data_IF_380303561600
#
_entry.id   IF_380303561600
#
_cell.length_a   1.000
_cell.length_b   1.000
_cell.length_c   1.000
_cell.angle_alpha   90.00
_cell.angle_beta   90.00
_cell.angle_gamma   90.00
#
_symmetry.space_group_name_H-M   'P 1'
#
loop_
_entity.id
_entity.type
_entity.pdbx_description
1 polymer ?
#
# COMPACT_ATOMS: atom_id res chain seq x y z
N UNK A 1 21.77 0.74 -11.60
CA UNK A 1 21.46 1.69 -11.82
C UNK A 1 21.77 1.94 -14.00
N UNK A 2 20.89 1.83 -14.69
CA UNK A 2 21.08 1.94 -16.32
C UNK A 2 21.02 2.82 -16.54
N UNK A 3 22.45 3.95 -16.30
CA UNK A 3 22.43 5.17 -17.04
C UNK A 3 22.24 5.66 -18.32
N UNK A 4 22.34 4.76 -19.01
CA UNK A 4 22.11 4.47 -20.68
C UNK A 4 20.69 4.55 -20.48
N UNK A 5 20.15 4.15 -20.05
CA UNK A 5 18.84 4.35 -20.04
C UNK A 5 17.97 6.27 -19.78
N UNK A 6 18.66 6.13 -18.18
CA UNK A 6 18.50 7.72 -17.41
C UNK A 6 18.83 8.75 -18.79
N UNK A 7 20.31 8.95 -19.44
CA UNK A 7 20.47 9.34 -20.34
C UNK A 7 19.36 9.74 -21.86
N UNK A 8 19.08 8.62 -21.90
CA UNK A 8 18.14 8.14 -23.21
C UNK A 8 16.64 9.22 -22.36
N UNK A 9 16.64 9.20 -21.83
CA UNK A 9 14.90 10.04 -21.24
C UNK A 9 15.17 11.14 -20.72
N UNK A 10 16.44 11.49 -20.26
CA UNK A 10 16.73 12.75 -20.86
C UNK A 10 16.69 13.71 -21.52
N UNK A 11 17.58 13.33 -22.60
CA UNK A 11 17.46 13.40 -24.05
C UNK A 11 16.04 13.47 -24.91
N UNK A 12 14.97 12.73 -24.56
CA UNK A 12 13.59 12.50 -24.95
C UNK A 12 12.84 13.62 -24.13
N UNK A 13 12.77 14.39 -22.56
CA UNK A 13 12.24 15.08 -22.30
C UNK A 13 12.77 16.34 -22.82
N UNK A 14 14.10 16.45 -22.84
CA UNK A 14 14.72 17.84 -23.46
C UNK A 14 13.47 18.34 -24.67
N UNK A 15 13.89 16.95 -25.44
CA UNK A 15 13.58 17.40 -27.04
C UNK A 15 12.25 17.62 -26.45
N UNK A 16 11.15 17.18 -25.92
CA UNK A 16 9.81 17.26 -25.91
C UNK A 16 9.68 18.55 -25.79
N UNK A 17 10.24 18.90 -24.70
CA UNK A 17 10.17 20.16 -23.84
C UNK A 17 11.03 21.59 -24.76
N UNK A 18 11.24 21.13 -26.15
CA UNK A 18 11.89 21.84 -27.19
C UNK A 18 13.12 22.32 -26.40
N UNK A 19 13.81 22.06 -25.69
CA UNK A 19 15.30 23.07 -25.28
C UNK A 19 16.06 22.18 -26.31
N UNK A 20 17.32 23.19 -26.27
CA UNK A 20 18.59 23.12 -26.88
C UNK A 20 19.52 22.32 -25.84
N UNK A 21 20.60 21.51 -25.71
CA UNK A 21 21.32 21.11 -24.71
C UNK A 21 22.11 22.24 -24.12
N UNK A 22 22.27 23.37 -24.26
CA UNK A 22 23.26 24.99 -24.22
C UNK A 22 21.75 24.94 -23.12
N UNK A 23 20.58 25.38 -23.08
CA UNK A 23 19.37 25.64 -22.55
C UNK A 23 19.07 24.72 -21.31
N UNK A 24 19.09 23.46 -21.56
CA UNK A 24 19.47 22.55 -20.22
C UNK A 24 20.65 22.97 -19.23
N UNK A 25 21.78 23.02 -19.87
CA UNK A 25 23.12 23.52 -19.53
C UNK A 25 23.22 24.35 -18.06
N UNK A 26 22.32 25.82 -18.99
CA UNK A 26 22.40 26.97 -18.19
C UNK A 26 21.99 26.88 -16.56
N UNK A 27 22.72 27.38 -15.79
CA UNK A 27 22.90 27.58 -14.29
C UNK A 27 23.10 25.58 -13.70
N UNK A 28 23.24 24.71 -14.31
CA UNK A 28 23.61 23.54 -14.06
C UNK A 28 24.92 22.79 -14.24
N UNK A 29 25.25 23.19 -15.29
CA UNK A 29 27.07 22.33 -15.97
C UNK A 29 27.55 23.05 -17.17
N UNK A 30 27.97 22.26 -18.08
CA UNK A 30 28.44 22.59 -19.35
C UNK A 30 27.69 21.68 -20.57
N UNK A 31 27.16 22.63 -21.60
CA UNK A 31 26.62 21.86 -22.64
C UNK A 31 27.41 20.28 -23.39
N UNK A 32 28.78 20.65 -22.77
CA UNK A 32 29.52 19.19 -23.18
C UNK A 32 28.86 18.28 -22.35
N UNK A 33 29.14 18.25 -20.86
CA UNK A 33 28.49 17.67 -19.77
C UNK A 33 26.78 17.20 -19.91
N UNK A 34 25.89 17.84 -20.55
CA UNK A 34 24.33 17.68 -20.82
C UNK A 34 24.67 16.42 -22.03
N UNK A 35 25.51 16.45 -22.76
CA UNK A 35 25.41 15.74 -24.21
C UNK A 35 26.27 14.29 -23.22
N UNK A 36 27.20 14.25 -22.37
CA UNK A 36 27.83 12.91 -22.27
C UNK A 36 27.10 12.49 -21.12
N UNK A 37 26.37 12.81 -20.63
CA UNK A 37 24.94 12.60 -19.83
C UNK A 37 23.64 11.92 -20.46
N UNK A 38 23.62 12.69 -21.73
CA UNK A 38 22.77 12.17 -22.23
C UNK A 38 23.11 10.53 -23.22
N UNK A 39 24.40 10.38 -23.40
CA UNK A 39 24.64 9.62 -24.04
C UNK A 39 25.53 8.09 -23.41
N UNK A 40 25.34 8.39 -21.86
CA UNK A 40 25.35 7.53 -20.65
C UNK A 40 26.62 7.69 -20.87
N UNK A 41 27.80 8.17 -21.21
CA UNK A 41 28.94 8.43 -20.85
C UNK A 41 29.41 8.82 -19.91
N UNK A 42 28.62 9.71 -18.77
CA UNK A 42 29.16 10.01 -17.57
C UNK A 42 28.10 10.25 -16.78
N UNK A 43 28.17 9.80 -15.48
CA UNK A 43 27.38 9.76 -14.28
C UNK A 43 26.97 10.80 -13.55
N UNK A 44 26.07 11.48 -13.66
CA UNK A 44 25.46 13.10 -13.10
C UNK A 44 25.76 12.95 -11.54
N UNK A 45 26.35 13.83 -10.79
CA UNK A 45 26.14 13.77 -9.52
C UNK A 45 24.93 13.86 -8.84
N UNK A 46 24.38 13.83 -7.86
CA UNK A 46 23.02 13.93 -7.33
C UNK A 46 22.37 15.25 -7.52
N UNK A 47 23.06 16.04 -7.54
CA UNK A 47 22.74 17.31 -7.20
C UNK A 47 22.35 17.56 -8.72
N UNK A 48 23.83 17.12 -9.68
CA UNK A 48 22.99 17.95 -11.07
C UNK A 48 21.89 17.23 -11.54
N UNK A 49 21.57 15.93 -11.11
CA UNK A 49 20.23 15.03 -11.76
C UNK A 49 19.12 15.90 -10.94
N UNK A 50 19.18 16.11 -9.72
CA UNK A 50 18.19 17.30 -9.31
C UNK A 50 17.93 18.47 -9.76
N UNK A 51 18.98 19.33 -10.33
CA UNK A 51 18.73 20.41 -10.95
C UNK A 51 18.15 20.02 -12.30
N UNK A 52 18.71 19.28 -13.48
CA UNK A 52 18.06 18.60 -14.07
C UNK A 52 16.82 18.39 -14.36
N UNK A 53 16.15 17.86 -12.81
CA UNK A 53 14.53 17.24 -13.00
C UNK A 53 14.07 18.06 -13.24
N UNK A 54 14.28 19.43 -12.18
CA UNK A 54 13.30 20.53 -11.74
C UNK A 54 13.69 21.26 -13.32
N UNK A 55 14.92 21.55 -14.23
CA UNK A 55 14.23 22.45 -15.28
C UNK A 55 14.13 21.71 -16.59
N UNK A 56 13.65 20.15 -16.36
CA UNK A 56 12.58 19.33 -17.30
C UNK A 56 11.31 19.25 -16.40
N UNK A 57 10.96 19.95 -15.33
CA UNK A 57 9.45 19.85 -14.94
C UNK A 57 8.88 18.07 -14.37
N UNK A 58 10.14 17.37 -14.06
CA UNK A 58 9.84 16.51 -13.20
C UNK A 58 10.39 16.36 -11.92
N UNK A 59 10.27 14.99 -11.24
CA UNK A 59 10.64 14.41 -10.02
C UNK A 59 12.21 13.95 -10.35
N UNK A 60 12.80 13.76 -9.40
CA UNK A 60 13.90 13.36 -9.33
C UNK A 60 14.04 11.83 -9.52
N UNK A 61 13.20 11.23 -8.89
CA UNK A 61 12.69 9.73 -8.36
C UNK A 61 12.28 9.20 -9.82
N UNK A 62 11.98 9.89 -11.19
CA UNK A 62 11.26 9.17 -12.08
C UNK A 62 12.51 8.66 -12.89
N UNK A 63 13.83 9.67 -12.94
CA UNK A 63 14.63 9.12 -13.06
C UNK A 63 15.76 7.87 -12.20
N UNK A 64 15.70 7.61 -11.55
CA UNK A 64 15.73 6.66 -11.11
C UNK A 64 14.72 5.56 -10.96
N UNK A 65 13.57 5.85 -11.34
CA UNK A 65 12.93 4.37 -11.41
C UNK A 65 12.83 3.82 -12.93
N UNK A 66 13.63 4.53 -13.71
CA UNK A 66 14.03 4.18 -15.12
C UNK A 66 15.46 3.59 -14.57
N UNK A 67 16.28 4.22 -14.13
CA UNK A 67 17.43 3.18 -13.70
C UNK A 67 17.91 1.94 -13.17
N UNK A 68 16.39 2.01 -12.69
CA UNK A 68 17.01 1.22 -11.43
C UNK A 68 15.54 -0.39 -11.89
N UNK A 69 14.36 0.12 -12.98
CA UNK A 69 13.54 -1.14 -13.06
C UNK A 69 13.23 -0.71 -14.60
N UNK A 70 13.94 -2.23 -15.47
CA UNK A 70 14.04 -2.16 -16.24
C UNK A 70 12.32 -2.12 -16.83
N UNK A 71 11.86 -2.02 -17.92
CA UNK A 71 10.43 -1.91 -18.40
C UNK A 71 9.18 -1.84 -17.22
N UNK A 72 9.88 -0.73 -16.32
CA UNK A 72 8.45 -0.40 -15.37
C UNK A 72 7.18 -0.18 -15.90
N UNK A 73 7.34 0.38 -16.74
CA UNK A 73 5.83 0.31 -17.47
C UNK A 73 5.08 -0.88 -17.21
N UNK A 74 5.93 -2.13 -17.72
CA UNK A 74 5.35 -3.74 -17.43
C UNK A 74 5.23 -3.72 -16.21
N UNK A 75 6.25 -3.86 -15.02
CA UNK A 75 6.14 -4.09 -13.82
C UNK A 75 5.23 -3.18 -12.62
N UNK A 76 4.39 -2.29 -13.26
CA UNK A 76 3.54 -1.17 -12.85
C UNK A 76 1.82 -1.93 -13.43
N UNK A 77 2.14 -2.49 -14.91
CA UNK A 77 0.95 -3.11 -15.48
C UNK A 77 0.48 -4.66 -14.46
N UNK A 78 1.73 -5.41 -14.56
CA UNK A 78 1.45 -6.60 -13.21
C UNK A 78 1.17 -6.02 -12.01
N UNK A 79 1.66 -4.94 -10.93
CA UNK A 79 1.56 -4.64 -10.08
C UNK A 79 0.31 -4.62 -9.71
N UNK A 80 -0.90 -3.34 -11.12
CA UNK A 80 -2.19 -2.60 -10.76
C UNK A 80 -2.70 -4.37 -10.92
N UNK A 81 -2.70 -5.26 -11.95
CA UNK A 81 -3.14 -6.49 -11.73
C UNK A 81 -3.50 -6.83 -10.85
N UNK A 82 -2.56 -7.13 -9.94
CA UNK A 82 -2.43 -7.76 -8.82
C UNK A 82 -3.31 -7.20 -8.00
N UNK A 83 -3.45 -6.05 -7.56
CA UNK A 83 -4.04 -5.38 -6.67
C UNK A 83 -5.52 -5.20 -7.06
N UNK A 84 -6.00 -5.32 -7.95
CA UNK A 84 -7.42 -5.41 -7.98
C UNK A 84 -7.95 -6.76 -8.34
N UNK A 85 -7.19 -7.99 -8.66
CA UNK A 85 -7.09 -9.13 -8.08
C UNK A 85 -7.43 -9.60 -7.20
N UNK A 86 -6.52 -8.99 -6.66
CA UNK A 86 -6.70 -9.05 -4.50
C UNK A 86 -8.24 -8.79 -4.08
N UNK A 87 -8.38 -7.59 -4.41
CA UNK A 87 -8.91 -6.49 -3.85
C UNK A 87 -11.11 -7.61 -4.01
N UNK A 88 -10.33 -7.80 -5.43
CA UNK A 88 -11.90 -8.57 -5.92
C UNK A 88 -12.14 -9.71 -5.58
N UNK A 89 -11.09 -10.41 -4.65
CA UNK A 89 -11.54 -11.57 -4.28
C UNK A 89 -10.79 -13.03 -5.33
N UNK A 90 -10.59 -12.54 -6.71
CA UNK A 90 -10.11 -13.17 -7.96
C UNK A 90 -8.84 -13.62 -7.62
N UNK A 91 -8.45 -14.91 -6.53
CA UNK A 91 -7.33 -15.42 -6.50
C UNK A 91 -6.89 -16.65 -7.18
N UNK A 92 -7.53 -17.09 -7.64
CA UNK A 92 -6.93 -18.14 -8.79
C UNK A 92 -6.40 -17.30 -10.25
N UNK A 93 -7.04 -16.13 -10.59
CA UNK A 93 -6.11 -15.36 -11.62
C UNK A 93 -5.11 -14.62 -11.46
N UNK A 94 -5.79 -14.28 -10.02
CA UNK A 94 -4.40 -13.50 -9.47
C UNK A 94 -3.45 -14.60 -9.34
N UNK A 95 -3.37 -15.79 -9.23
CA UNK A 95 -1.73 -16.79 -8.91
C UNK A 95 -1.51 -17.52 -10.72
N UNK A 96 -2.19 -16.90 -11.51
CA UNK A 96 -2.04 -17.47 -13.16
C UNK A 96 -1.29 -16.56 -13.51
N UNK A 97 -1.28 -15.17 -12.93
CA UNK A 97 0.01 -14.04 -12.92
C UNK A 97 1.27 -14.44 -12.52
N UNK A 98 0.77 -14.65 -11.26
CA UNK A 98 2.41 -14.65 -10.24
C UNK A 98 2.74 -16.00 -10.92
N UNK A 99 2.12 -16.99 -10.96
CA UNK A 99 3.14 -18.42 -12.10
C UNK A 99 3.68 -17.79 -13.21
N UNK A 100 2.93 -16.92 -14.31
CA UNK A 100 3.22 -16.65 -15.26
C UNK A 100 5.00 -15.80 -15.15
N UNK A 101 5.08 -14.85 -13.87
CA UNK A 101 5.96 -14.10 -13.40
C UNK A 101 7.31 -14.18 -12.81
N UNK A 102 7.01 -15.63 -12.19
CA UNK A 102 7.93 -16.35 -11.72
C UNK A 102 9.44 -16.73 -12.47
N UNK A 103 8.81 -17.36 -13.56
CA UNK A 103 10.32 -17.54 -14.74
C UNK A 103 10.51 -16.10 -15.44
N UNK A 104 10.19 -14.57 -14.95
CA UNK A 104 10.55 -14.14 -15.85
C UNK A 104 11.56 -13.13 -15.03
N UNK A 105 12.51 -13.17 -15.72
CA UNK A 105 14.13 -12.33 -15.05
C UNK A 105 14.04 -10.85 -14.07
N UNK A 106 13.12 -10.01 -15.10
CA UNK A 106 12.35 -8.78 -14.29
C UNK A 106 11.92 -9.20 -12.71
N UNK A 107 11.15 -10.36 -12.10
CA UNK A 107 10.81 -10.43 -11.07
C UNK A 107 11.83 -11.35 -10.46
N UNK A 108 12.66 -12.74 -11.21
CA UNK A 108 13.38 -13.61 -10.24
C UNK A 108 14.46 -12.94 -9.87
N UNK A 109 15.57 -11.66 -10.60
CA UNK A 109 16.41 -11.55 -10.31
C UNK A 109 16.46 -10.16 -9.35
N UNK A 110 15.16 -9.65 -9.20
CA UNK A 110 15.11 -8.67 -8.02
C UNK A 110 14.09 -8.75 -7.29
N UNK A 111 14.85 -9.02 -6.13
CA UNK A 111 14.57 -9.04 -4.99
C UNK A 111 12.55 -8.23 -4.44
N UNK A 112 13.23 -6.97 -4.87
CA UNK A 112 11.86 -5.82 -4.52
C UNK A 112 10.27 -6.13 -5.29
N UNK A 113 10.70 -7.28 -6.70
CA UNK A 113 9.94 -7.59 -7.68
C UNK A 113 9.29 -9.01 -7.07
N UNK A 114 10.41 -9.91 -6.96
CA UNK A 114 10.29 -11.38 -6.51
C UNK A 114 9.67 -10.84 -4.92
N UNK A 115 9.33 -10.06 -4.33
CA UNK A 115 8.48 -9.85 -2.70
C UNK A 115 7.15 -9.57 -3.15
N UNK A 116 6.98 -8.95 -4.13
CA UNK A 116 5.72 -8.74 -4.57
C UNK A 116 5.08 -10.10 -5.10
N UNK A 117 5.37 -10.78 -6.29
CA UNK A 117 4.61 -11.99 -6.18
C UNK A 117 4.47 -12.79 -4.89
N UNK A 118 5.72 -13.32 -4.02
CA UNK A 118 5.82 -14.17 -3.28
C UNK A 118 4.77 -13.46 -1.78
N UNK A 119 4.14 -12.18 -1.96
CA UNK A 119 3.36 -11.98 -1.35
C UNK A 119 1.73 -11.95 -1.44
N UNK A 120 1.53 -12.14 -2.64
CA UNK A 120 0.40 -12.06 -3.73
C UNK A 120 0.50 -14.42 -3.57
N UNK A 121 1.18 -14.82 -3.56
CA UNK A 121 1.07 -15.92 -3.42
C UNK A 121 1.05 -16.82 -2.01
N UNK A 122 1.95 -16.07 -0.89
CA UNK A 122 1.24 -16.46 0.67
C UNK A 122 -0.64 -16.27 0.98
N UNK A 123 -0.74 -14.96 -0.02
CA UNK A 123 -2.17 -14.58 -0.30
C UNK A 123 -3.00 -15.91 -0.74
N UNK A 124 -2.46 -16.26 -1.70
CA UNK A 124 -3.51 -17.17 -2.60
C UNK A 124 -3.32 -18.91 -1.67
N UNK A 125 -1.84 -19.34 -1.34
CA UNK A 125 -1.89 -20.56 -0.67
C UNK A 125 -2.77 -20.35 0.64
N UNK A 126 -3.28 -19.43 1.40
CA UNK A 126 -4.14 -19.01 2.61
C UNK A 126 -5.76 -18.82 2.14
N UNK A 127 -6.14 -18.27 1.17
CA UNK A 127 -6.91 -17.93 0.73
C UNK A 127 -8.41 -19.01 -0.16
N UNK A 128 -7.02 -19.67 -1.32
CA UNK A 128 -7.42 -20.80 -1.83
C UNK A 128 -7.17 -22.19 -1.43
N UNK A 129 -5.85 -22.03 -1.17
CA UNK A 129 -5.28 -23.55 -0.72
C UNK A 129 -6.03 -23.70 1.06
N UNK A 130 -5.92 -22.88 2.01
CA UNK A 130 -6.53 -23.22 3.04
C UNK A 130 -5.37 -23.83 3.64
N UNK A 131 -3.71 -23.68 3.30
CA UNK A 131 -2.75 -23.76 3.95
C UNK A 131 -1.47 -22.50 4.78
N UNK A 132 -2.23 -22.58 6.06
CA UNK A 132 -2.16 -21.37 6.82
C UNK A 132 0.01 -21.41 6.92
N UNK A 133 0.79 -22.90 7.50
CA UNK A 133 1.84 -22.58 7.32
C UNK A 133 2.59 -22.78 5.83
N UNK A 134 2.15 -22.73 4.96
CA UNK A 134 3.11 -22.49 3.92
C UNK A 134 2.46 -20.69 3.22
N UNK A 135 1.90 -20.56 4.11
CA UNK A 135 1.05 -18.39 3.33
C UNK A 135 2.12 -18.24 4.34
N UNK A 136 2.17 -18.55 5.82
CA UNK A 136 2.54 -17.84 6.63
C UNK A 136 4.41 -17.81 6.36
N UNK A 137 5.18 -19.05 5.85
CA UNK A 137 6.44 -18.69 5.74
C UNK A 137 6.72 -18.62 4.49
N UNK A 138 5.70 -18.32 3.29
CA UNK A 138 5.71 -17.99 1.96
C UNK A 138 6.03 -16.25 1.98
N UNK A 139 5.21 -15.81 3.12
CA UNK A 139 5.20 -14.15 3.55
C UNK A 139 6.20 -13.54 4.39
N UNK A 140 6.75 -14.34 5.07
CA UNK A 140 8.14 -13.97 5.90
C UNK A 140 9.37 -14.43 4.61
N UNK A 141 9.48 -15.38 3.99
CA UNK A 141 10.05 -15.25 2.72
C UNK A 141 10.09 -13.87 2.04
N UNK A 142 9.23 -13.68 2.02
CA UNK A 142 8.81 -12.10 1.13
C UNK A 142 9.40 -10.88 1.61
N UNK A 143 9.16 -10.90 2.86
CA UNK A 143 9.70 -9.94 3.85
C UNK A 143 11.38 -10.30 3.96
N UNK A 144 11.50 -11.44 4.07
CA UNK A 144 13.15 -11.26 4.25
C UNK A 144 13.95 -11.16 2.76
N UNK A 145 13.65 -10.96 1.83
CA UNK A 145 14.23 -10.53 0.18
C UNK A 145 14.77 -9.18 0.16
N UNK A 146 13.73 -7.98 1.41
CA UNK A 146 14.10 -7.01 1.11
C UNK A 146 14.78 -6.48 2.44
N UNK A 147 14.40 -7.22 3.87
CA UNK A 147 14.65 -6.56 5.02
C UNK A 147 15.61 -6.88 5.32
N UNK A 148 16.78 -5.92 5.76
CA UNK A 148 18.08 -6.94 6.70
C UNK A 148 18.75 -6.00 7.89
N UNK A 149 18.92 -6.84 9.00
CA UNK A 149 19.04 -6.70 10.06
C UNK A 149 19.33 -5.76 10.08
N UNK A 150 18.42 -4.45 11.34
CA UNK A 150 18.95 -3.51 11.04
C UNK A 150 18.87 -2.35 10.85
N UNK A 151 17.56 -2.52 9.75
CA UNK A 151 16.98 -1.50 8.84
C UNK A 151 15.38 -1.07 9.34
N UNK A 152 15.16 -0.27 9.18
CA UNK A 152 13.51 -0.12 9.13
C UNK A 152 12.89 -0.63 8.29
N UNK A 153 11.11 -0.99 8.98
CA UNK A 153 10.60 -1.74 7.61
C UNK A 153 9.96 -0.98 6.50
N UNK A 154 9.99 -1.38 5.02
CA UNK A 154 9.43 -0.55 3.89
C UNK A 154 8.27 -0.79 4.48
N UNK A 155 7.69 0.50 3.20
CA UNK A 155 6.33 0.44 3.25
C UNK A 155 5.25 -0.99 2.81
N UNK A 156 6.16 -1.51 1.61
CA UNK A 156 5.81 -2.97 1.05
C UNK A 156 5.94 -3.97 2.21
N UNK A 157 7.15 -4.02 2.95
CA UNK A 157 6.97 -5.39 3.97
C UNK A 157 6.16 -4.67 5.38
N UNK A 158 5.26 -3.71 5.44
CA UNK A 158 4.00 -3.18 6.56
C UNK A 158 3.05 -3.80 5.93
N UNK A 159 2.78 -3.85 4.57
CA UNK A 159 1.34 -4.15 3.53
C UNK A 159 1.68 -5.78 3.52
N UNK A 160 2.59 -6.53 3.75
CA UNK A 160 2.97 -7.93 4.04
C UNK A 160 2.52 -8.39 4.80
N UNK A 161 3.13 -7.83 6.43
CA UNK A 161 2.50 -7.86 7.47
C UNK A 161 1.08 -7.52 8.12
N UNK A 162 0.62 -6.73 7.44
CA UNK A 162 -1.12 -6.07 7.46
C UNK A 162 -1.60 -7.38 7.04
N UNK A 163 -1.38 -8.40 5.82
CA UNK A 163 -1.69 -9.41 5.15
C UNK A 163 -1.87 -10.52 6.16
N UNK A 164 -0.70 -10.72 6.45
CA UNK A 164 -0.14 -11.90 8.06
C UNK A 164 -1.08 -11.76 9.08
N UNK A 165 -1.19 -10.41 9.08
CA UNK A 165 -2.47 -9.99 10.45
C UNK A 165 -3.75 -10.38 10.42
N UNK A 166 -3.52 -10.13 9.01
CA UNK A 166 -5.58 -10.41 8.68
C UNK A 166 -5.87 -11.99 8.39
N UNK A 167 -4.20 -12.89 8.02
CA UNK A 167 -4.78 -14.16 8.18
C UNK A 167 -4.52 -14.58 9.63
N UNK A 168 -4.19 -14.40 10.41
CA UNK A 168 -4.29 -14.56 12.14
C UNK A 168 -5.34 -14.08 12.21
N UNK A 169 -5.72 -12.78 12.09
CA UNK A 169 -7.35 -12.64 12.65
C UNK A 169 -8.35 -13.87 12.57
N UNK A 170 -8.36 -14.58 11.36
CA UNK A 170 -8.86 -15.44 11.19
C UNK A 170 -8.57 -17.15 12.08
N UNK A 171 -7.43 -17.08 12.27
CA UNK A 171 -7.17 -18.17 12.61
C UNK A 171 -6.36 -17.89 14.34
N UNK A 172 -5.88 -17.13 14.74
CA UNK A 172 -5.21 -16.92 15.90
C UNK A 172 -5.54 -15.26 16.28
N UNK A 173 -6.10 -15.08 17.17
CA UNK A 173 -6.42 -13.56 17.53
C UNK A 173 -5.38 -12.92 18.41
N UNK A 174 -4.70 -13.83 19.25
CA UNK A 174 -4.10 -13.12 19.73
C UNK A 174 -2.43 -12.85 19.19
N UNK A 175 -2.12 -13.72 18.19
CA UNK A 175 -1.05 -13.45 16.94
C UNK A 175 -1.24 -12.03 16.18
N UNK A 176 -2.58 -12.60 16.06
CA UNK A 176 -3.03 -10.86 15.13
C UNK A 176 -2.72 -9.61 16.00
N UNK A 177 -2.93 -9.86 16.81
CA UNK A 177 -2.35 -8.75 18.07
C UNK A 177 -1.36 -8.47 17.98
N UNK A 178 -0.01 -9.04 18.14
CA UNK A 178 1.44 -9.37 18.49
C UNK A 178 1.60 -8.78 17.24
N UNK A 179 1.32 -9.17 15.80
CA UNK A 179 1.81 -8.66 14.26
C UNK A 179 1.06 -7.32 14.38
N UNK A 180 -0.21 -6.72 14.37
CA UNK A 180 -0.56 -5.72 14.68
C UNK A 180 0.17 -4.40 15.24
N UNK A 181 0.62 -4.92 16.23
CA UNK A 181 1.52 -4.17 17.24
C UNK A 181 3.19 -4.10 17.07
N UNK A 182 3.32 -4.55 16.75
CA UNK A 182 4.73 -4.57 15.63
C UNK A 182 4.76 -3.83 14.44
N UNK A 183 3.23 -3.91 13.95
CA UNK A 183 3.09 -2.62 12.73
C UNK A 183 2.91 -1.52 13.35
N UNK A 184 2.63 -1.33 13.94
CA UNK A 184 2.08 0.37 15.23
C UNK A 184 4.02 0.83 15.39
N UNK A 185 4.33 -0.13 16.29
CA UNK A 185 5.78 0.44 16.37
C UNK A 185 6.55 0.58 15.38
N UNK A 186 6.61 0.00 14.28
CA UNK A 186 7.29 0.43 12.91
C UNK A 186 7.02 1.78 11.92
N UNK A 187 5.88 1.43 12.31
CA UNK A 187 4.79 3.19 11.92
C UNK A 187 5.19 4.39 12.70
N UNK A 188 5.62 4.16 13.98
CA UNK A 188 5.65 5.32 14.64
C UNK A 188 7.24 5.77 14.49
N UNK A 189 7.98 4.55 14.15
CA UNK A 189 9.82 4.99 13.36
C UNK A 189 9.43 5.66 12.21
N UNK A 190 8.64 5.19 11.33
CA UNK A 190 8.54 6.11 9.70
C UNK A 190 8.53 7.76 9.90
N UNK A 191 9.29 8.18 9.21
CA UNK A 191 9.54 9.83 9.10
C UNK A 191 8.21 10.21 8.31
N UNK A 192 8.19 9.83 7.44
CA UNK A 192 7.36 9.71 6.17
C UNK A 192 6.94 8.48 5.70
N UNK A 193 5.59 8.78 5.39
CA UNK A 193 4.65 7.39 4.62
C UNK A 193 3.68 8.23 3.60
N UNK A 194 4.75 7.51 2.43
CA UNK A 194 4.49 7.70 0.73
C UNK A 194 2.77 7.40 0.78
N UNK A 195 2.43 6.14 1.33
CA UNK A 195 1.18 5.25 1.18
C UNK A 195 0.56 5.28 2.70
N UNK A 196 -0.31 6.20 2.54
CA UNK A 196 -0.77 6.96 3.60
C UNK A 196 -2.06 6.01 4.17
N UNK A 197 -2.38 4.87 2.58
CA UNK A 197 -3.36 3.91 3.45
C UNK A 197 -3.45 2.73 4.20
N UNK A 198 -1.68 2.32 4.41
CA UNK A 198 -1.22 1.54 5.34
C UNK A 198 -1.63 1.63 6.76
N UNK A 199 -1.39 3.24 7.38
CA UNK A 199 -1.55 3.44 8.49
C UNK A 199 -3.20 3.28 9.05
N UNK A 200 -4.09 3.73 7.99
CA UNK A 200 -5.65 3.40 7.96
C UNK A 200 -5.85 1.31 7.92
N UNK A 201 -5.08 0.98 6.94
CA UNK A 201 -5.09 -0.24 6.98
C UNK A 201 -4.96 -0.95 8.66
N UNK A 202 -4.39 -0.09 9.37
CA UNK A 202 -3.53 -0.44 10.19
C UNK A 202 -4.49 -0.27 11.10
N UNK A 203 -4.90 0.66 11.43
CA UNK A 203 -5.97 1.64 12.64
C UNK A 203 -7.71 0.03 12.46
N UNK A 204 -7.93 -0.16 10.90
CA UNK A 204 -9.05 -1.01 10.91
C UNK A 204 -8.98 -2.10 10.96
N UNK A 205 -7.73 -2.88 11.16
CA UNK A 205 -7.57 -4.19 11.72
C UNK A 205 -7.36 -4.00 12.57
N UNK A 206 -6.52 -3.16 13.68
CA UNK A 206 -6.11 -3.42 14.99
C UNK A 206 -7.39 -3.32 15.87
N UNK A 207 -8.98 -2.72 15.46
CA UNK A 207 -9.66 -1.86 16.13
C UNK A 207 -10.72 -3.49 16.01
N UNK A 208 -10.87 -4.08 14.80
CA UNK A 208 -11.04 -5.08 15.29
C UNK A 208 -10.55 -6.64 15.70
N UNK A 209 -9.68 -7.11 15.59
CA UNK A 209 -8.42 -7.72 16.89
C UNK A 209 -9.54 -6.76 18.23
N UNK A 210 -9.38 -6.05 18.81
CA UNK A 210 -9.71 -5.20 19.87
C UNK A 210 -11.07 -5.72 20.24
N UNK A 211 -11.79 -5.35 19.56
CA UNK A 211 -13.24 -5.80 19.43
C UNK A 211 -13.81 -7.65 19.65
N UNK A 212 -12.95 -8.24 18.79
CA UNK A 212 -12.97 -9.33 19.37
C UNK A 212 -12.06 -9.89 20.30
N UNK A 213 -11.53 -9.48 21.51
CA UNK A 213 -11.05 -9.57 22.53
C UNK A 213 -11.54 -9.28 24.04
N UNK A 214 -12.91 -8.37 23.15
CA UNK A 214 -13.77 -7.34 24.52
C UNK A 214 -13.48 -6.55 24.85
N UNK A 215 -12.51 -5.63 23.81
CA UNK A 215 -11.58 -4.22 24.13
C UNK A 215 -12.29 -3.42 23.76
N UNK A 216 -13.64 -2.80 23.65
CA UNK A 216 -14.45 -1.95 22.96
C UNK A 216 -14.06 -0.42 22.83
N UNK A 217 -14.04 -0.14 23.86
CA UNK A 217 -13.39 1.46 24.54
C UNK A 217 -12.25 1.37 23.95
N UNK A 218 -10.90 0.85 23.58
CA UNK A 218 -9.92 0.53 23.07
C UNK A 218 -10.35 0.59 21.85
N UNK A 219 -11.00 0.09 21.24
CA UNK A 219 -11.16 -0.10 19.55
C UNK A 219 -12.01 1.08 19.14
N UNK A 220 -12.39 1.87 20.07
CA UNK A 220 -13.24 3.08 20.05
C UNK A 220 -12.43 3.76 19.50
N UNK A 221 -11.15 4.24 20.71
CA UNK A 221 -10.40 5.30 20.24
C UNK A 221 -9.49 4.93 18.73
N UNK A 222 -8.94 3.71 18.72
CA UNK A 222 -8.21 3.40 17.65
C UNK A 222 -9.05 4.20 16.15
N UNK A 223 -10.54 3.71 16.27
CA UNK A 223 -11.15 4.07 14.96
C UNK A 223 -11.34 5.77 15.07
N UNK A 224 -11.64 6.21 16.42
CA UNK A 224 -11.59 7.59 16.04
C UNK A 224 -10.58 8.29 15.62
N UNK A 225 -8.89 8.10 16.09
CA UNK A 225 -7.79 7.69 15.56
C UNK A 225 -7.60 8.31 14.02
N UNK A 226 -8.11 6.60 13.56
CA UNK A 226 -8.66 6.47 12.25
C UNK A 226 -8.55 7.43 11.20
N UNK A 227 -9.83 7.61 11.89
CA UNK A 227 -11.12 8.75 11.29
C UNK A 227 -10.38 10.42 11.29
N UNK A 228 -9.83 10.10 12.36
CA UNK A 228 -8.78 12.25 12.22
C UNK A 228 -7.81 11.63 11.22
N UNK A 229 -7.08 10.60 10.93
CA UNK A 229 -6.51 10.27 10.01
C UNK A 229 -6.70 10.31 8.38
N UNK A 230 -7.67 9.73 8.50
CA UNK A 230 -8.93 10.24 7.02
C UNK A 230 -9.13 11.39 6.54
N UNK A 231 -9.68 12.15 7.80
CA UNK A 231 -9.95 13.39 7.03
C UNK A 231 -8.56 14.23 7.36
N UNK A 232 -7.36 14.44 7.76
CA UNK A 232 -6.63 14.66 7.56
C UNK A 232 -5.67 14.26 6.08
N UNK A 233 -6.19 13.43 5.59
CA UNK A 233 -5.18 12.94 4.38
C UNK A 233 -6.51 13.15 3.56
N UNK A 234 -7.62 13.73 3.14
CA UNK A 234 -8.94 13.57 2.68
C UNK A 234 -9.04 11.98 1.69
N UNK A 235 -9.24 11.37 2.77
CA UNK A 235 -9.02 9.88 2.11
C UNK A 235 -10.71 9.17 2.53
N UNK A 236 -11.03 8.69 1.78
CA UNK A 236 -12.31 8.21 2.31
C UNK A 236 -12.01 6.64 2.40
N UNK A 237 -10.73 6.16 1.71
CA UNK A 237 -10.54 4.52 2.09
C UNK A 237 -11.04 4.46 3.58
N UNK A 238 -11.33 2.93 3.73
CA UNK A 238 -11.94 2.43 4.99
C UNK A 238 -12.42 3.33 6.28
N UNK A 239 -12.96 4.62 5.60
CA UNK A 239 -13.48 5.12 6.46
C UNK A 239 -14.85 4.78 7.01
N UNK A 240 -15.69 4.09 6.04
CA UNK A 240 -16.87 3.93 5.97
C UNK A 240 -16.94 2.59 7.28
N UNK A 241 -15.83 1.79 6.94
CA UNK A 241 -15.85 0.45 7.45
C UNK A 241 -15.26 0.84 8.98
N UNK A 242 -14.23 2.11 9.37
CA UNK A 242 -14.33 2.53 11.10
C UNK A 242 -15.36 3.35 11.63
N UNK A 243 -16.15 4.39 10.49
CA UNK A 243 -17.37 4.21 11.69
C UNK A 243 -18.31 3.21 11.50
N UNK A 244 -18.46 2.32 10.94
CA UNK A 244 -19.16 0.64 11.52
C UNK A 244 -18.42 0.06 12.01
N UNK A 245 -17.43 0.25 12.25
CA UNK A 245 -16.61 -0.43 13.57
C UNK A 245 -17.63 0.31 14.83
N UNK A 246 -17.39 1.68 15.28
CA UNK A 246 -17.80 2.43 16.14
C UNK A 246 -19.47 1.96 16.28
N UNK A 247 -20.10 1.93 16.01
CA UNK A 247 -21.51 1.67 15.31
C UNK A 247 -21.55 -0.36 15.91
N UNK A 248 -20.67 -0.88 15.77
CA UNK A 248 -21.10 -2.33 16.14
C UNK A 248 -20.63 -2.49 17.58
N UNK A 249 -19.26 -1.80 17.87
CA UNK A 249 -18.71 -1.20 19.45
C UNK A 249 -19.67 -0.85 20.20
N UNK A 250 -20.63 0.33 19.92
CA UNK A 250 -21.96 0.82 20.52
C UNK A 250 -23.04 0.15 20.85
N UNK A 251 -23.10 -0.90 19.88
CA UNK A 251 -24.13 -1.97 19.94
C UNK A 251 -23.90 -3.18 21.01
N UNK A 252 -22.23 -3.41 20.65
CA UNK A 252 -22.02 -4.75 21.44
C UNK A 252 -22.07 -4.13 22.88
N UNK A 253 -21.74 -3.30 23.47
CA UNK A 253 -21.97 -1.90 24.53
C UNK A 253 -23.37 -1.30 25.50
N UNK A 254 -24.52 -2.28 24.66
CA UNK A 254 -26.06 -1.89 24.63
C UNK A 254 -26.35 -0.45 24.80
N UNK A 255 -25.67 0.51 23.65
CA UNK A 255 -25.83 1.82 23.37
C UNK A 255 -26.53 1.92 22.06
N UNK A 256 -28.36 1.74 21.60
CA UNK A 256 -28.62 1.59 20.72
C UNK A 256 -28.42 3.29 19.83
N UNK A 257 -28.51 4.24 20.35
CA UNK A 257 -28.72 5.18 19.72
C UNK A 257 -27.57 5.75 19.03
N UNK A 258 -26.18 5.33 20.42
CA UNK A 258 -24.70 5.76 19.87
C UNK A 258 -24.87 5.06 18.35
N UNK A 259 -24.67 3.40 18.35
CA UNK A 259 -25.24 2.71 17.26
C UNK A 259 -24.89 2.99 15.87
N UNK A 260 -26.49 3.83 16.30
CA UNK A 260 -27.36 3.95 14.89
C UNK A 260 -27.05 5.21 14.38
N UNK A 261 -26.35 6.09 15.01
CA UNK A 261 -25.40 7.37 14.58
C UNK A 261 -24.47 7.01 13.50
N UNK A 262 -23.61 6.09 13.87
CA UNK A 262 -22.34 5.70 13.56
C UNK A 262 -22.30 4.57 12.68
N UNK A 263 -23.71 4.32 12.22
CA UNK A 263 -24.06 2.90 11.59
C UNK A 263 -24.30 3.81 9.84
N UNK A 264 -24.97 5.43 10.45
CA UNK A 264 -25.69 6.19 9.56
C UNK A 264 -24.26 6.51 8.79
N UNK A 265 -23.63 7.05 9.35
CA UNK A 265 -22.58 7.66 8.84
C UNK A 265 -21.55 6.34 8.09
N UNK A 266 -21.28 5.25 8.33
CA UNK A 266 -20.97 4.38 7.67
C UNK A 266 -21.94 4.33 5.84
N UNK A 267 -22.63 3.93 6.15
CA UNK A 267 -23.84 4.56 4.86
C UNK A 267 -23.65 5.32 3.91
N UNK A 268 -23.54 6.73 4.42
CA UNK A 268 -23.39 8.23 3.63
C UNK A 268 -21.91 7.56 2.79
N UNK A 269 -20.56 7.16 3.38
CA UNK A 269 -19.81 6.71 2.82
C UNK A 269 -19.69 5.49 2.01
N UNK A 270 -20.32 4.42 2.57
CA UNK A 270 -20.49 3.36 1.30
C UNK A 270 -21.54 3.77 0.15
N UNK A 271 -22.24 4.63 0.19
CA UNK A 271 -22.89 5.38 -0.89
C UNK A 271 -21.88 6.20 -1.62
N UNK A 272 -21.31 7.01 -0.84
CA UNK A 272 -20.51 8.21 -2.07
C UNK A 272 -19.16 7.06 -2.50
N UNK A 273 -18.88 5.40 -2.10
CA UNK A 273 -17.64 5.46 -2.71
C UNK A 273 -18.89 3.71 -3.37
N UNK A 274 -20.17 4.00 -3.91
CA UNK A 274 -20.72 3.07 -4.71
C UNK A 274 -20.86 1.33 -4.23
N UNK A 275 -19.99 1.59 -2.56
CA UNK A 275 -19.76 0.44 -2.23
C UNK A 275 -21.27 -0.32 -1.78
N UNK A 276 -21.92 -1.23 -2.46
CA UNK A 276 -23.09 -2.01 -1.94
C UNK A 276 -23.27 -3.02 -1.20
N UNK A 277 -21.73 -3.69 -0.94
CA UNK A 277 -21.84 -4.98 -0.15
C UNK A 277 -22.59 -4.98 1.35
N UNK A 278 -22.51 -4.08 1.79
CA UNK A 278 -22.35 -3.86 2.92
C UNK A 278 -23.72 -2.77 3.23
N UNK A 279 -24.02 -2.05 2.38
CA UNK A 279 -25.45 -1.33 2.38
C UNK A 279 -26.29 -1.91 3.37
N UNK A 280 -27.32 -2.65 2.72
CA UNK A 280 -28.34 -3.64 3.08
C UNK A 280 -28.21 -3.94 4.68
N UNK A 281 -26.95 -4.51 4.75
CA UNK A 281 -27.15 -5.20 6.30
C UNK A 281 -27.26 -4.43 7.09
N UNK A 282 -26.54 -3.31 7.45
CA UNK A 282 -26.55 -2.05 7.98
C UNK A 282 -27.49 -1.46 8.11
N UNK A 283 -28.59 -1.13 6.76
CA UNK A 283 -29.66 -0.73 7.17
C UNK A 283 -30.74 -1.39 7.89
N UNK A 284 -30.68 -2.64 7.54
CA UNK A 284 -31.32 -3.91 8.29
C UNK A 284 -31.26 -3.99 10.02
N UNK A 285 -29.65 -4.06 9.82
CA UNK A 285 -29.69 -3.81 11.43
C UNK A 285 -29.97 -2.05 12.04
N UNK A 286 -29.68 -1.01 11.93
CA UNK A 286 -30.16 -0.10 11.75
C UNK A 286 -31.66 -0.03 12.12
N UNK A 287 -32.82 -0.60 11.64
CA UNK A 287 -34.16 -0.58 11.74
C UNK A 287 -34.20 -1.52 12.95
N UNK A 288 -33.39 -2.75 13.36
CA UNK A 288 -33.88 -3.16 14.82
C UNK A 288 -33.51 -2.52 15.93
N UNK A 289 -31.92 -2.37 15.82
CA UNK A 289 -31.61 -0.98 17.01
C UNK A 289 -32.67 -0.44 17.16
N UNK A 290 -32.97 0.46 16.30
CA UNK A 290 -33.69 1.83 16.29
C UNK A 290 -35.39 1.11 16.82
N UNK A 291 -35.65 -0.15 16.63
CA UNK A 291 -36.86 0.01 17.63
C UNK A 291 -36.56 -1.24 18.98
N UNK A 292 -35.55 -0.51 19.81
CA UNK A 292 -35.19 -0.78 20.87
C UNK A 292 -35.30 0.77 21.85
N UNK A 293 -35.54 1.88 20.86
CA UNK A 293 -34.84 3.17 20.96
C UNK A 293 -36.37 3.75 21.77
#
# INVERSE_FOLDING_TARGET
>A
MDFKAVGKKIKELRKTSGLSQEDLAEGICTQAQISKIEKGDVYPYASTLYQISQKLGVDVNYFFDIGTTPRLDYFQEVFHQLQILRRSGKYEEMMDIVKAELDNPLFSQNNKNLQLLLWHKGIYLYEVKKDLSKSVDTLKEAIHLTHKKGKILLERELEIFLAMGAIYFKEDINKALEVFEEVKDHLQLLPHLNDFTIKTQHYYHITRVLTRLNRQEESNKYCEDGIKWCLHKDSLFLLGELHYQIGYNMELMNKPEEAVKFMKKAIIVFEIQQDTRHIQFIKNRIKELSALI
#
